data_IF_508491200286
#
_entry.id   IF_508491200286
#
_cell.length_a   1.000
_cell.length_b   1.000
_cell.length_c   1.000
_cell.angle_alpha   90.00
_cell.angle_beta   90.00
_cell.angle_gamma   90.00
#
_symmetry.space_group_name_H-M   'P 1'
#
loop_
_entity.id
_entity.type
_entity.pdbx_description
1 polymer ?
#
# COMPACT_ATOMS: atom_id res chain seq x y z
N UNK A 1 -7.98 8.83 -10.19
CA UNK A 1 -7.31 8.22 -10.97
C UNK A 1 -6.15 7.28 -10.85
N UNK A 2 -5.63 5.81 -11.26
CA UNK A 2 -4.95 5.33 -10.83
C UNK A 2 -3.58 5.72 -11.83
N UNK A 3 -2.58 6.45 -12.01
CA UNK A 3 -1.73 6.68 -12.89
C UNK A 3 -0.68 6.35 -11.81
N UNK A 4 -0.62 4.92 -12.04
CA UNK A 4 0.47 4.23 -11.27
C UNK A 4 1.05 2.91 -12.57
N UNK A 5 2.08 2.51 -12.62
CA UNK A 5 2.50 2.01 -13.54
C UNK A 5 2.34 0.79 -13.36
N UNK A 6 2.58 -0.60 -13.87
CA UNK A 6 2.18 -2.20 -13.25
C UNK A 6 3.47 -2.56 -12.05
N UNK A 7 4.78 -1.85 -11.96
CA UNK A 7 4.89 -2.34 -10.44
C UNK A 7 4.29 -1.38 -9.07
N UNK A 8 3.77 -0.24 -9.56
CA UNK A 8 3.41 0.19 -8.40
C UNK A 8 1.55 -0.08 -7.98
N UNK A 9 1.46 -1.22 -8.82
CA UNK A 9 0.22 -1.77 -8.82
C UNK A 9 0.70 -3.16 -7.90
N UNK A 10 1.83 -4.02 -7.95
CA UNK A 10 2.55 -5.02 -7.77
C UNK A 10 2.58 -4.61 -6.33
N UNK A 11 3.08 -3.56 -5.72
CA UNK A 11 3.38 -2.89 -4.65
C UNK A 11 2.26 -2.88 -3.62
N UNK A 12 1.06 -2.14 -4.60
CA UNK A 12 0.01 -2.42 -3.32
C UNK A 12 -0.85 -3.26 -3.15
N UNK A 13 -0.51 -4.36 -4.06
CA UNK A 13 -1.18 -5.61 -3.94
C UNK A 13 -0.24 -5.98 -2.53
N UNK A 14 0.83 -5.85 -2.58
CA UNK A 14 1.67 -6.28 -1.18
C UNK A 14 1.13 -5.67 -0.37
N UNK A 15 1.25 -4.41 -0.02
CA UNK A 15 0.57 -3.75 0.73
C UNK A 15 -0.84 -4.11 1.48
N UNK A 16 -1.82 -4.46 0.70
CA UNK A 16 -3.09 -4.66 1.02
C UNK A 16 -3.35 -6.18 1.46
N UNK A 17 -2.32 -7.29 1.26
CA UNK A 17 -2.41 -8.30 2.01
C UNK A 17 -1.62 -8.42 3.20
N UNK A 18 -0.32 -7.71 3.26
CA UNK A 18 0.54 -7.56 4.34
C UNK A 18 -0.26 -7.33 6.11
N UNK A 19 -0.62 -8.42 7.18
CA UNK A 19 -0.99 -8.59 8.07
C UNK A 19 -0.79 -7.29 9.14
N UNK A 20 -1.47 -6.41 10.01
CA UNK A 20 -1.28 -5.36 10.58
C UNK A 20 -0.38 -5.97 11.88
N UNK A 21 -0.02 -4.64 12.70
CA UNK A 21 1.42 -5.09 12.98
C UNK A 21 2.66 -5.49 12.93
N UNK A 22 2.38 -5.74 11.19
CA UNK A 22 4.09 -6.24 10.95
C UNK A 22 4.44 -4.67 10.64
N UNK A 23 6.29 -4.96 10.48
CA UNK A 23 7.18 -4.13 9.75
C UNK A 23 7.75 -4.64 8.87
N UNK A 24 8.60 -3.60 7.65
CA UNK A 24 8.71 -4.13 6.76
C UNK A 24 10.37 -2.97 7.08
N UNK A 25 11.20 -3.80 6.82
CA UNK A 25 12.56 -3.23 6.16
C UNK A 25 12.51 -3.30 4.09
N UNK A 26 12.66 -1.43 4.01
CA UNK A 26 12.68 -1.69 2.65
C UNK A 26 13.66 -2.17 1.27
N UNK A 27 15.39 -2.71 2.30
CA UNK A 27 16.09 -3.05 1.57
C UNK A 27 15.71 -4.52 1.16
N UNK A 28 15.21 -5.38 1.86
CA UNK A 28 14.97 -6.51 1.94
C UNK A 28 13.56 -6.84 1.27
N UNK A 29 12.60 -5.71 0.89
CA UNK A 29 11.55 -6.01 0.20
C UNK A 29 12.02 -5.70 -1.73
N UNK A 30 13.09 -4.65 -2.20
CA UNK A 30 13.37 -4.12 -3.22
C UNK A 30 14.57 -4.28 -3.10
N UNK A 31 15.46 -4.75 -4.68
CA UNK A 31 16.61 -4.13 -4.86
C UNK A 31 16.87 -2.80 -5.30
N UNK A 32 18.11 -2.32 -4.74
CA UNK A 32 18.63 -1.01 -4.57
C UNK A 32 18.17 -0.41 -6.23
N UNK A 33 18.40 -0.72 -6.74
CA UNK A 33 17.87 0.00 -8.20
C UNK A 33 16.13 0.50 -8.44
N UNK A 34 15.20 -0.12 -7.65
CA UNK A 34 14.00 -0.33 -7.19
C UNK A 34 13.67 0.24 -6.28
N UNK A 35 14.52 1.14 -5.57
CA UNK A 35 14.37 1.00 -3.98
C UNK A 35 13.47 2.72 -3.97
N UNK A 36 13.87 3.37 -4.82
CA UNK A 36 13.29 5.10 -5.03
C UNK A 36 11.65 4.42 -5.55
N UNK A 37 11.84 3.75 -6.61
CA UNK A 37 10.11 3.58 -7.49
C UNK A 37 9.36 3.22 -5.99
N UNK A 38 9.99 1.98 -5.70
CA UNK A 38 9.19 1.48 -4.34
C UNK A 38 8.88 2.61 -3.01
N UNK A 39 9.36 3.51 -2.70
CA UNK A 39 8.97 4.31 -1.73
C UNK A 39 7.88 5.48 -2.51
N UNK A 40 7.86 5.50 -3.67
CA UNK A 40 7.13 6.28 -4.90
C UNK A 40 5.90 5.67 -4.27
N UNK A 41 5.71 4.69 -4.80
CA UNK A 41 4.74 3.93 -5.05
C UNK A 41 4.15 3.82 -3.47
N UNK A 42 4.47 3.20 -2.07
CA UNK A 42 4.37 2.95 -0.86
C UNK A 42 3.70 4.60 -0.86
N UNK A 43 4.30 5.75 -0.98
CA UNK A 43 3.81 7.26 -0.41
C UNK A 43 2.63 7.46 -1.40
N UNK A 44 2.60 6.96 -2.95
CA UNK A 44 1.12 6.95 -3.56
C UNK A 44 -0.12 6.55 -2.84
N UNK A 45 0.34 5.20 -2.61
CA UNK A 45 -0.60 4.40 -1.74
C UNK A 45 -1.18 5.09 -0.70
N UNK A 46 -0.21 5.61 0.25
CA UNK A 46 -0.49 6.40 1.61
C UNK A 46 -1.22 7.76 1.26
N UNK A 47 -0.74 8.56 0.49
CA UNK A 47 -1.42 9.37 0.45
C UNK A 47 -2.98 9.20 -0.31
N UNK A 48 -3.32 8.05 -1.27
CA UNK A 48 -4.68 7.76 -1.71
C UNK A 48 -5.90 7.20 -0.73
N UNK A 49 -5.72 7.28 0.69
CA UNK A 49 -6.29 6.19 1.52
C UNK A 49 -6.42 7.23 2.55
N UNK A 50 -7.80 7.29 3.22
CA UNK A 50 -7.92 7.99 4.53
C UNK A 50 -6.88 6.82 5.42
N UNK A 51 -6.22 7.75 6.51
CA UNK A 51 -5.62 7.32 7.78
C UNK A 51 -3.77 6.73 6.94
N UNK A 52 -3.29 6.77 5.96
CA UNK A 52 -2.68 6.21 5.28
C UNK A 52 -2.67 4.89 4.94
N UNK A 53 -4.03 4.60 4.74
CA UNK A 53 -4.88 2.71 4.36
C UNK A 53 -4.35 2.00 5.42
N UNK A 54 -3.77 2.54 6.52
CA UNK A 54 -2.99 2.04 7.65
C UNK A 54 -1.65 1.14 7.79
N UNK A 55 -1.07 2.48 6.91
CA UNK A 55 0.07 2.56 6.64
C UNK A 55 1.09 3.39 6.94
N UNK A 56 2.53 3.59 7.72
CA UNK A 56 3.26 4.55 7.78
C UNK A 56 4.74 4.05 7.29
N UNK A 57 5.64 5.34 7.02
CA UNK A 57 7.18 5.17 6.88
C UNK A 57 7.68 5.41 8.70
N UNK A 58 8.88 5.25 8.62
CA UNK A 58 9.65 6.27 9.80
C UNK A 58 10.35 7.13 8.67
N UNK A 59 11.24 7.98 10.00
CA UNK A 59 11.47 9.12 9.78
C UNK A 59 12.54 9.43 8.08
N UNK A 60 13.21 8.23 8.19
CA UNK A 60 14.32 8.38 6.75
C UNK A 60 14.32 7.43 5.98
N UNK A 61 12.42 6.60 5.59
CA UNK A 61 11.95 6.02 4.64
C UNK A 61 12.35 5.13 4.65
N UNK A 62 13.30 4.21 5.43
CA UNK A 62 13.84 3.08 5.70
C UNK A 62 12.94 1.89 6.28
N UNK A 63 11.76 2.02 6.59
CA UNK A 63 11.00 0.98 6.98
C UNK A 63 9.66 1.26 6.91
N UNK A 64 8.52 -0.06 6.99
CA UNK A 64 7.56 0.83 6.46
C UNK A 64 6.86 0.12 7.61
N UNK A 65 5.43 -0.10 8.09
CA UNK A 65 4.78 -0.54 9.32
C UNK A 65 3.22 -0.66 8.92
N UNK A 66 2.33 -1.69 9.14
CA UNK A 66 1.11 -1.47 9.12
C UNK A 66 0.45 -1.69 10.28
N UNK A 67 -0.40 -0.72 10.78
CA UNK A 67 -0.94 0.11 11.63
C UNK A 67 -2.29 -0.35 11.75
N UNK A 68 -2.97 -0.76 13.15
CA UNK A 68 -4.48 -0.72 12.93
C UNK A 68 -5.14 1.05 12.68
N UNK A 69 -6.36 0.61 11.87
CA UNK A 69 -6.73 2.00 11.73
C UNK A 69 -8.50 1.90 12.30
N UNK A 70 -9.09 2.76 12.50
CA UNK A 70 -10.19 2.75 13.42
C UNK A 70 -11.75 1.95 12.01
N UNK A 71 -12.18 1.17 12.56
CA UNK A 71 -13.18 -0.17 11.87
C UNK A 71 -13.84 1.02 10.92
N UNK A 72 -14.28 2.50 10.99
CA UNK A 72 -14.71 3.60 10.28
C UNK A 72 -14.08 3.45 9.06
N UNK A 73 -12.41 3.94 8.79
CA UNK A 73 -11.34 3.88 8.07
C UNK A 73 -11.33 3.13 7.19
N UNK A 74 -11.49 1.27 7.73
CA UNK A 74 -12.14 -0.01 7.23
C UNK A 74 -13.33 0.37 6.17
N UNK A 75 -14.24 0.50 6.20
CA UNK A 75 -15.19 0.72 5.59
C UNK A 75 -15.19 1.19 4.31
N UNK A 76 -14.40 2.25 4.34
CA UNK A 76 -14.13 2.97 3.06
C UNK A 76 -12.87 2.22 2.13
N UNK A 77 -12.18 1.82 3.06
CA UNK A 77 -11.07 1.05 2.02
C UNK A 77 -11.69 -0.39 1.83
N UNK A 78 -12.67 -1.13 2.20
CA UNK A 78 -13.35 -2.50 1.63
C UNK A 78 -14.22 -1.78 0.95
N UNK A 79 -15.20 -0.72 0.73
CA UNK A 79 -15.73 -0.75 -0.03
C UNK A 79 -15.04 -0.37 -1.71
N UNK A 80 -13.87 0.22 -1.32
CA UNK A 80 -12.85 0.03 -2.39
C UNK A 80 -12.38 -0.81 -2.90
N UNK A 81 -12.06 -1.85 -1.90
CA UNK A 81 -11.20 -3.31 -2.33
C UNK A 81 -12.38 -3.98 -3.06
N UNK A 82 -13.90 -3.83 -2.13
CA UNK A 82 -14.89 -4.95 -3.09
C UNK A 82 -15.52 -4.04 -4.53
N UNK A 83 -15.01 -3.07 -4.78
CA UNK A 83 -15.51 -2.17 -6.21
C UNK A 83 -14.36 -2.78 -7.71
N UNK A 84 -12.90 -3.35 -6.74
CA UNK A 84 -11.76 -3.18 -7.97
C UNK A 84 -11.96 -4.77 -8.39
N UNK A 85 -12.06 -5.86 -7.03
CA UNK A 85 -12.69 -7.23 -7.24
C UNK A 85 -13.68 -7.09 -8.55
N UNK A 86 -14.76 -6.89 -8.25
CA UNK A 86 -15.77 -6.85 -9.60
C UNK A 86 -15.34 -6.64 -11.08
N UNK A 87 -14.58 -5.45 -10.79
CA UNK A 87 -14.31 -4.94 -12.18
C UNK A 87 -13.03 -6.30 -13.07
N UNK A 88 -12.10 -6.95 -12.07
CA UNK A 88 -11.27 -7.74 -12.70
C UNK A 88 -12.28 -9.13 -12.76
N UNK A 89 -13.16 -9.33 -12.43
CA UNK A 89 -14.42 -10.36 -12.57
C UNK A 89 -15.04 -10.17 -14.14
N UNK A 90 -14.74 -8.75 -14.46
CA UNK A 90 -15.71 -8.92 -16.07
C UNK A 90 -14.64 -8.72 -16.96
N UNK A 91 -13.30 -9.08 -17.19
CA UNK A 91 -12.66 -8.77 -18.00
C UNK A 91 -11.85 -10.30 -18.56
#
# INVERSE_FOLDING_TARGET
>A
MRTGDEYSESVFEFLDEAEVGKSFTIENLCKEENRVQFIEAVKLYISSYDYGGGWEFNTDYTKIRRIEIPIEAWRDLWKYKRLQNQKKNQS
#
